data_IF_498434871435
#
_entry.id   IF_498434871435
#
_cell.length_a   1.000
_cell.length_b   1.000
_cell.length_c   1.000
_cell.angle_alpha   90.00
_cell.angle_beta   90.00
_cell.angle_gamma   90.00
#
_symmetry.space_group_name_H-M   'P 1'
#
loop_
_entity.id
_entity.type
_entity.pdbx_description
1 polymer ?
#
# COMPACT_ATOMS: atom_id res chain seq x y z
N UNK A 1 -19.57 -44.09 28.34
CA UNK A 1 -18.58 -42.73 28.55
C UNK A 1 -18.28 -42.86 26.68
N UNK A 2 -19.23 -41.69 26.12
CA UNK A 2 -18.11 -41.50 24.66
C UNK A 2 -16.98 -40.57 25.11
N UNK A 3 -15.68 -41.26 24.76
CA UNK A 3 -14.87 -40.33 24.24
C UNK A 3 -15.18 -39.07 22.70
N UNK A 4 -15.60 -38.40 23.16
CA UNK A 4 -15.79 -36.98 22.10
C UNK A 4 -14.18 -37.02 21.76
N UNK A 5 -13.95 -37.56 20.45
CA UNK A 5 -12.75 -37.43 19.50
C UNK A 5 -12.79 -35.62 19.38
N UNK A 6 -11.75 -34.54 20.07
CA UNK A 6 -11.81 -33.22 20.00
C UNK A 6 -11.08 -33.16 18.43
N UNK A 7 -11.93 -33.05 17.45
CA UNK A 7 -11.29 -32.85 16.14
C UNK A 7 -10.15 -31.46 16.14
N UNK A 8 -9.13 -31.95 15.77
CA UNK A 8 -8.14 -30.41 15.97
C UNK A 8 -8.54 -29.60 14.79
N UNK A 9 -9.07 -28.43 15.51
CA UNK A 9 -9.25 -27.66 14.54
C UNK A 9 -8.29 -26.95 13.01
N UNK A 10 -8.45 -27.18 12.43
CA UNK A 10 -7.49 -27.20 11.24
C UNK A 10 -7.21 -25.61 11.12
N UNK A 11 -5.60 -25.16 11.38
CA UNK A 11 -4.87 -24.37 12.02
C UNK A 11 -5.27 -23.30 10.37
N UNK A 12 -5.25 -21.98 10.41
CA UNK A 12 -5.33 -21.55 9.19
C UNK A 12 -4.23 -20.41 9.05
N UNK A 13 -3.73 -19.86 8.05
CA UNK A 13 -2.93 -18.88 7.57
C UNK A 13 -3.46 -17.48 8.33
N UNK A 14 -2.60 -16.81 8.14
CA UNK A 14 -2.59 -14.91 8.85
C UNK A 14 -2.04 -14.51 7.90
N UNK A 15 -2.60 -13.13 7.13
CA UNK A 15 -2.13 -12.57 6.20
C UNK A 15 -1.91 -11.44 7.03
N UNK A 16 -1.36 -10.57 7.44
CA UNK A 16 -1.21 -9.50 7.84
C UNK A 16 -1.03 -8.53 6.57
N UNK A 17 -1.03 -6.98 6.14
CA UNK A 17 -1.11 -6.60 5.45
C UNK A 17 -0.98 -4.77 5.27
N UNK A 18 -0.36 -4.01 4.89
CA UNK A 18 -0.39 -2.81 5.31
C UNK A 18 -1.70 -1.69 5.04
N UNK A 19 -1.86 -1.38 6.04
CA UNK A 19 -3.24 -0.57 5.50
C UNK A 19 -2.90 0.79 6.72
N UNK A 20 -3.85 1.85 5.86
CA UNK A 20 -4.14 2.05 4.66
C UNK A 20 -3.76 2.70 3.63
N UNK A 21 -3.68 1.61 2.37
CA UNK A 21 -2.78 1.52 1.47
C UNK A 21 -3.33 0.70 0.27
N UNK A 22 -2.85 1.20 -0.70
CA UNK A 22 -3.16 0.26 -2.40
C UNK A 22 -2.79 -0.81 -2.03
N UNK A 23 -1.36 -0.19 -1.97
CA UNK A 23 0.01 -1.22 -2.61
C UNK A 23 -0.74 -2.33 -1.30
N UNK A 24 -0.53 -2.52 -0.18
CA UNK A 24 -1.33 -3.29 0.97
C UNK A 24 -2.25 -3.94 0.82
N UNK A 25 -3.61 -3.21 0.40
CA UNK A 25 -4.62 -4.09 -0.35
C UNK A 25 -4.42 -5.29 -1.24
N UNK A 26 -3.55 -4.50 -2.06
CA UNK A 26 -3.23 -5.37 -3.75
C UNK A 26 -2.50 -6.24 -3.13
N UNK A 27 -1.83 -5.84 -2.44
CA UNK A 27 -0.76 -7.39 -1.79
C UNK A 27 -1.53 -8.07 -1.05
N UNK A 28 -2.45 -8.00 -0.33
CA UNK A 28 -3.60 -8.61 0.29
C UNK A 28 -4.47 -9.68 -0.87
N UNK A 29 -5.02 -8.76 -2.05
CA UNK A 29 -5.79 -9.32 -2.68
C UNK A 29 -5.01 -10.73 -3.54
N UNK A 30 -3.26 -10.52 -3.63
CA UNK A 30 -2.82 -11.31 -4.46
C UNK A 30 -2.44 -12.60 -3.49
N UNK A 31 -2.54 -12.68 -2.35
CA UNK A 31 -2.95 -13.41 -1.30
C UNK A 31 -3.86 -14.72 -1.20
N UNK A 32 -5.50 -13.70 -0.93
CA UNK A 32 -6.72 -13.69 -1.28
C UNK A 32 -7.16 -14.83 -2.69
N UNK A 33 -6.32 -14.54 -3.71
CA UNK A 33 -6.43 -15.43 -4.68
C UNK A 33 -6.06 -16.32 -4.58
N UNK A 34 -4.68 -16.67 -4.14
CA UNK A 34 -3.62 -17.82 -3.86
C UNK A 34 -4.51 -18.71 -3.42
N UNK A 35 -5.32 -18.41 -1.99
CA UNK A 35 -6.11 -18.99 -0.87
C UNK A 35 -7.13 -19.90 -1.51
N UNK A 36 -7.71 -18.76 -2.18
CA UNK A 36 -9.12 -19.16 -2.46
C UNK A 36 -8.83 -20.73 -3.65
N UNK A 37 -7.93 -20.03 -4.99
CA UNK A 37 -7.62 -21.02 -5.65
C UNK A 37 -6.95 -22.32 -5.27
N UNK A 38 -6.63 -22.24 -3.97
CA UNK A 38 -5.50 -23.11 -3.47
C UNK A 38 -7.33 -24.25 -2.47
N UNK A 39 -8.00 -23.51 -1.98
CA UNK A 39 -8.78 -23.87 -1.38
C UNK A 39 -8.84 -24.08 0.07
N UNK A 40 -7.46 -23.01 0.65
CA UNK A 40 -6.96 -22.83 2.50
C UNK A 40 -7.50 -21.85 2.63
N UNK A 41 -7.66 -22.33 3.98
CA UNK A 41 -8.16 -21.44 4.53
C UNK A 41 -7.57 -20.41 5.18
N UNK A 42 -8.01 -19.30 5.27
CA UNK A 42 -6.73 -17.65 5.23
C UNK A 42 -7.27 -16.96 6.01
N UNK A 43 -6.65 -16.04 7.06
CA UNK A 43 -7.42 -15.06 7.65
C UNK A 43 -6.70 -13.99 7.58
N UNK A 44 -7.49 -12.38 7.14
CA UNK A 44 -6.36 -11.43 7.06
C UNK A 44 -6.38 -10.14 8.21
N UNK A 45 -5.75 -9.72 8.41
CA UNK A 45 -4.95 -8.74 9.23
C UNK A 45 -4.60 -7.36 9.07
N UNK A 46 -5.55 -6.26 8.62
CA UNK A 46 -5.31 -4.81 8.42
C UNK A 46 -4.71 -4.38 9.28
N UNK A 47 -3.38 -3.65 8.69
CA UNK A 47 -2.43 -3.21 10.01
C UNK A 47 -1.90 -2.04 9.64
N UNK A 48 -2.17 -0.99 10.75
CA UNK A 48 -1.79 0.46 10.64
C UNK A 48 -0.26 0.80 11.42
N UNK A 49 0.42 1.33 10.26
CA UNK A 49 1.52 1.98 11.11
C UNK A 49 1.94 2.65 11.95
N UNK A 50 0.65 3.03 12.48
CA UNK A 50 0.38 4.22 14.09
C UNK A 50 -0.11 3.53 14.51
N UNK A 51 -0.91 1.89 15.05
CA UNK A 51 -1.20 1.04 16.22
C UNK A 51 -0.98 -0.17 15.21
N UNK A 52 -0.03 -0.65 15.47
CA UNK A 52 0.65 -1.98 14.90
C UNK A 52 0.07 -3.07 15.46
N UNK A 53 -0.51 -4.06 15.59
CA UNK A 53 -0.97 -5.54 15.68
C UNK A 53 0.38 -5.98 15.70
N UNK A 54 0.35 -6.00 17.62
CA UNK A 54 1.17 -6.58 18.35
C UNK A 54 0.97 -8.12 18.45
N UNK A 55 1.90 -8.98 19.01
CA UNK A 55 1.99 -10.69 19.07
C UNK A 55 1.04 -11.26 19.96
N UNK A 56 0.47 -10.25 21.56
CA UNK A 56 -0.34 -10.70 21.92
C UNK A 56 -1.65 -10.73 21.76
N UNK A 57 -1.70 -9.78 20.17
CA UNK A 57 -2.95 -9.48 19.76
C UNK A 57 -3.64 -10.81 18.62
N UNK A 58 -2.74 -11.45 18.70
CA UNK A 58 -3.14 -12.74 17.33
C UNK A 58 -3.10 -13.86 17.93
N UNK A 59 -4.48 -14.68 17.36
CA UNK A 59 -4.47 -16.30 18.03
C UNK A 59 -3.96 -17.12 17.22
N UNK A 60 -2.39 -17.30 17.84
CA UNK A 60 -1.46 -18.50 17.52
C UNK A 60 -1.84 -19.91 17.79
N UNK A 61 -3.05 -19.86 18.31
CA UNK A 61 -3.49 -21.30 18.99
C UNK A 61 -3.82 -21.95 17.40
N UNK A 62 -4.91 -20.51 16.89
CA UNK A 62 -5.33 -21.44 15.11
C UNK A 62 -4.84 -20.70 14.21
N UNK A 63 -3.42 -20.38 14.31
CA UNK A 63 -2.24 -19.81 12.98
C UNK A 63 -1.21 -20.91 13.04
N UNK A 64 -1.31 -20.98 11.82
CA UNK A 64 -0.21 -22.17 11.06
C UNK A 64 1.05 -21.51 10.45
N UNK A 65 0.84 -20.38 9.44
CA UNK A 65 1.41 -19.48 8.45
C UNK A 65 1.10 -18.26 8.89
N UNK A 66 1.88 -17.50 8.98
CA UNK A 66 2.18 -15.81 8.97
C UNK A 66 2.75 -15.08 7.81
N UNK A 67 2.12 -14.65 7.01
CA UNK A 67 2.25 -13.41 5.87
C UNK A 67 2.37 -11.81 6.14
N UNK A 68 3.71 -11.39 6.26
CA UNK A 68 3.66 -10.45 6.48
C UNK A 68 3.77 -9.17 4.71
N UNK A 69 2.43 -8.32 4.39
CA UNK A 69 2.91 -8.16 3.27
C UNK A 69 2.74 -6.71 2.84
N UNK A 70 3.57 -5.98 2.64
CA UNK A 70 3.92 -4.32 2.63
C UNK A 70 4.27 -4.07 4.02
N UNK A 71 4.83 -4.59 4.81
CA UNK A 71 4.94 -4.48 5.80
C UNK A 71 5.94 -5.42 6.90
N UNK A 72 6.74 -4.65 8.11
CA UNK A 72 7.60 -6.13 8.67
C UNK A 72 6.96 -6.47 10.26
N UNK A 73 6.14 -4.90 10.37
CA UNK A 73 5.92 -4.84 11.48
C UNK A 73 6.79 -4.07 12.71
N UNK A 74 6.48 -4.19 14.30
CA UNK A 74 7.21 -2.56 15.10
C UNK A 74 8.75 -3.72 15.51
N UNK A 75 9.72 -3.05 15.89
CA UNK A 75 11.12 -3.61 16.11
C UNK A 75 10.67 -5.09 17.08
N UNK A 76 10.91 -5.86 16.87
CA UNK A 76 11.10 -7.18 17.38
C UNK A 76 10.24 -8.52 16.77
N UNK A 77 8.98 -7.61 16.38
CA UNK A 77 7.37 -8.73 15.97
C UNK A 77 8.21 -10.04 15.41
N UNK A 78 9.05 -9.45 14.33
CA UNK A 78 9.44 -10.90 13.60
C UNK A 78 9.86 -12.41 15.12
N UNK A 79 10.72 -11.59 15.74
CA UNK A 79 11.15 -12.47 16.77
C UNK A 79 10.07 -13.26 17.19
N UNK A 80 9.15 -12.29 17.50
CA UNK A 80 8.60 -12.65 18.91
C UNK A 80 7.18 -13.80 18.26
N UNK A 81 6.84 -14.11 17.28
CA UNK A 81 6.12 -14.93 16.46
C UNK A 81 6.66 -15.84 15.68
N UNK A 82 8.02 -15.30 15.03
CA UNK A 82 8.32 -16.94 14.45
C UNK A 82 8.55 -18.30 15.35
N UNK A 83 8.40 -18.29 16.41
CA UNK A 83 8.73 -19.27 17.61
C UNK A 83 7.17 -20.02 17.56
N UNK A 84 6.34 -18.96 17.36
CA UNK A 84 4.74 -19.19 17.67
C UNK A 84 3.93 -20.31 16.84
N UNK A 85 4.80 -20.13 15.33
CA UNK A 85 4.18 -20.45 14.30
C UNK A 85 5.14 -21.48 13.40
N UNK A 86 4.76 -21.99 12.59
CA UNK A 86 4.76 -22.89 11.54
C UNK A 86 6.08 -21.97 10.86
N UNK A 87 5.38 -21.58 10.09
CA UNK A 87 6.59 -20.11 9.29
C UNK A 87 6.07 -19.21 8.96
N UNK A 88 7.22 -17.88 8.90
CA UNK A 88 6.53 -16.40 8.99
C UNK A 88 6.96 -16.15 7.47
N UNK A 89 6.57 -15.50 6.44
CA UNK A 89 6.66 -14.93 4.89
C UNK A 89 7.00 -13.58 4.77
N UNK A 90 7.57 -12.35 5.00
CA UNK A 90 8.06 -11.86 4.90
C UNK A 90 8.17 -10.75 3.12
N UNK A 91 7.30 -10.47 2.46
CA UNK A 91 6.84 -9.74 1.11
C UNK A 91 7.22 -8.27 1.75
N UNK A 92 7.96 -7.55 1.36
CA UNK A 92 8.07 -6.21 1.25
C UNK A 92 8.69 -5.49 0.15
N UNK A 93 9.04 -3.72 0.36
CA UNK A 93 10.20 -3.23 -0.16
C UNK A 93 10.54 -2.17 0.50
N UNK A 94 10.58 -2.00 1.17
CA UNK A 94 10.52 -1.01 2.38
C UNK A 94 11.96 -1.08 2.78
N UNK A 95 13.06 0.52 2.68
CA UNK A 95 14.23 0.24 3.24
C UNK A 95 14.30 0.05 4.62
N UNK A 96 13.44 0.40 5.17
CA UNK A 96 13.03 -0.06 6.95
C UNK A 96 13.09 -1.03 7.34
N UNK A 97 12.66 -1.70 6.61
CA UNK A 97 12.25 -3.24 6.53
C UNK A 97 13.59 -4.10 6.50
N UNK A 98 14.47 -3.64 5.61
CA UNK A 98 15.45 -4.11 5.21
C UNK A 98 16.55 -3.77 6.17
N UNK A 99 16.81 -2.53 6.59
CA UNK A 99 17.17 -2.57 8.00
C UNK A 99 16.91 -3.13 9.76
N UNK A 100 15.99 -3.54 9.70
CA UNK A 100 15.23 -4.06 10.76
C UNK A 100 15.76 -5.44 10.58
N UNK A 101 15.65 -5.85 8.97
CA UNK A 101 16.03 -7.28 9.31
C UNK A 101 17.22 -7.91 9.14
N UNK A 102 18.15 -6.93 8.58
CA UNK A 102 19.30 -7.22 8.12
C UNK A 102 20.69 -7.17 9.24
N UNK A 103 20.49 -6.89 10.30
CA UNK A 103 21.43 -6.54 11.13
C UNK A 103 21.24 -7.61 12.89
N UNK A 104 19.92 -8.24 12.41
CA UNK A 104 19.93 -9.26 13.33
C UNK A 104 20.07 -10.66 13.28
N UNK A 105 21.37 -11.04 13.69
CA UNK A 105 21.76 -12.67 14.15
C UNK A 105 20.52 -13.38 14.30
N UNK A 106 19.93 -14.64 14.03
CA UNK A 106 19.23 -15.78 13.70
C UNK A 106 17.75 -15.10 14.00
N UNK A 107 17.24 -14.54 12.70
CA UNK A 107 15.18 -14.65 12.43
C UNK A 107 14.88 -16.19 12.90
N UNK A 108 15.34 -17.31 12.65
CA UNK A 108 14.67 -18.44 13.25
C UNK A 108 14.57 -19.04 11.98
N UNK A 109 15.14 -20.61 11.84
CA UNK A 109 14.98 -20.91 10.33
C UNK A 109 13.69 -20.86 9.78
N UNK A 110 12.66 -20.82 10.28
CA UNK A 110 11.40 -20.94 9.64
C UNK A 110 10.99 -19.24 9.12
N UNK A 111 12.22 -17.93 8.90
CA UNK A 111 11.28 -16.80 8.21
C UNK A 111 11.77 -16.74 7.28
N UNK A 112 11.10 -16.79 5.88
CA UNK A 112 11.57 -16.44 4.68
C UNK A 112 11.38 -15.10 4.25
N UNK A 113 11.93 -14.23 3.71
CA UNK A 113 12.16 -13.36 3.45
C UNK A 113 12.18 -12.76 1.69
N UNK A 114 11.35 -11.92 1.37
CA UNK A 114 11.51 -11.71 0.03
C UNK A 114 11.58 -9.78 -0.11
N UNK A 115 12.44 -9.41 -0.03
CA UNK A 115 12.62 -7.95 -0.17
C UNK A 115 12.96 -7.70 -1.57
N UNK A 116 12.48 -6.56 -2.19
CA UNK A 116 12.78 -5.80 -3.12
C UNK A 116 12.07 -4.46 -3.26
N UNK A 117 13.28 -3.47 -3.13
CA UNK A 117 12.91 -1.87 -3.36
C UNK A 117 12.99 -1.79 -4.40
N UNK A 118 12.89 -1.88 -5.77
CA UNK A 118 12.44 -1.90 -7.00
C UNK A 118 11.41 -2.30 -7.92
N UNK A 119 10.37 -2.68 -6.27
CA UNK A 119 9.01 -3.06 -6.79
C UNK A 119 8.05 -3.04 -5.67
N UNK A 120 6.94 -2.67 -6.05
CA UNK A 120 6.21 -2.86 -5.10
C UNK A 120 5.78 -3.85 -4.09
N UNK A 121 4.84 -3.93 -2.61
CA UNK A 121 4.45 -4.96 -1.83
C UNK A 121 3.29 -5.92 -2.84
N UNK A 122 2.91 -5.19 -3.76
CA UNK A 122 1.82 -5.86 -4.42
C UNK A 122 2.41 -6.44 -5.44
N UNK A 123 2.95 -6.05 -6.34
CA UNK A 123 4.14 -7.08 -7.53
C UNK A 123 4.08 -7.62 -6.91
N UNK A 124 5.38 -8.05 -5.36
CA UNK A 124 5.96 -8.52 -5.09
C UNK A 124 5.57 -9.99 -4.61
N UNK A 125 4.04 -9.64 -3.75
CA UNK A 125 2.49 -10.53 -3.75
C UNK A 125 2.74 -11.31 -4.45
N UNK A 126 1.89 -10.51 -5.38
CA UNK A 126 1.29 -11.65 -6.37
C UNK A 126 2.32 -12.40 -7.50
N UNK A 127 3.80 -11.88 -7.93
CA UNK A 127 4.53 -13.23 -8.16
C UNK A 127 4.99 -14.33 -7.26
N UNK A 128 5.00 -14.17 -5.62
CA UNK A 128 5.31 -15.18 -4.58
C UNK A 128 4.02 -15.94 -5.17
N UNK A 129 2.80 -15.19 -5.11
CA UNK A 129 1.82 -16.38 -4.64
C UNK A 129 1.17 -17.44 -6.04
N UNK A 130 1.57 -16.42 -7.38
CA UNK A 130 1.64 -17.17 -8.34
C UNK A 130 2.78 -18.17 -8.45
N UNK A 131 3.72 -17.98 -8.25
CA UNK A 131 4.58 -19.55 -8.04
C UNK A 131 4.58 -20.32 -7.20
N UNK A 132 4.21 -20.38 -6.12
CA UNK A 132 3.57 -20.74 -4.80
C UNK A 132 2.38 -22.17 -5.48
N UNK A 133 1.64 -20.98 -6.18
CA UNK A 133 0.64 -22.10 -6.82
C UNK A 133 0.84 -23.00 -7.70
N UNK A 134 1.97 -22.32 -8.65
CA UNK A 134 2.02 -23.37 -9.49
C UNK A 134 3.36 -24.67 -9.09
N UNK A 135 3.80 -23.83 -8.28
CA UNK A 135 4.99 -24.81 -7.90
C UNK A 135 3.94 -25.94 -7.16
N UNK A 136 2.95 -25.94 -6.19
CA UNK A 136 1.96 -26.75 -5.77
C UNK A 136 1.38 -27.36 -6.62
N UNK A 137 0.75 -26.95 -7.81
CA UNK A 137 0.64 -28.04 -8.90
C UNK A 137 0.73 -28.92 -9.52
N UNK A 138 2.61 -28.24 -9.80
CA UNK A 138 3.61 -29.45 -10.47
C UNK A 138 3.69 -30.33 -9.23
N UNK A 139 3.76 -30.54 -7.99
CA UNK A 139 3.95 -31.46 -6.81
C UNK A 139 2.64 -31.97 -6.85
N UNK A 140 2.14 -31.74 -7.11
CA UNK A 140 0.52 -32.50 -6.79
C UNK A 140 0.06 -33.67 -8.30
N UNK A 141 0.75 -33.12 -9.35
CA UNK A 141 1.17 -34.43 -10.60
C UNK A 141 2.13 -35.30 -10.28
N UNK A 142 3.13 -35.12 -9.77
CA UNK A 142 4.19 -36.13 -9.72
C UNK A 142 3.52 -37.50 -8.91
N UNK A 143 2.43 -37.35 -7.82
CA UNK A 143 2.40 -37.99 -6.50
C UNK A 143 0.77 -38.97 -6.95
N UNK A 144 -0.32 -38.45 -8.01
CA UNK A 144 -1.25 -38.99 -8.36
C UNK A 144 -1.25 -39.69 -9.94
N UNK A 145 -1.37 -41.00 -9.66
CA UNK A 145 -1.93 -41.92 -10.93
C UNK A 145 -3.22 -41.23 -11.71
N UNK A 146 -3.03 -40.74 -12.97
CA UNK A 146 -4.02 -40.51 -14.03
C UNK A 146 -5.58 -40.26 -13.88
N UNK A 147 -5.53 -39.21 -14.18
CA UNK A 147 -7.12 -38.67 -14.87
C UNK A 147 -7.47 -37.28 -13.79
N UNK A 148 -7.55 -35.83 -14.49
CA UNK A 148 -8.13 -34.40 -14.20
C UNK A 148 -6.93 -33.51 -13.99
N UNK A 149 -6.18 -33.37 -15.08
CA UNK A 149 -6.07 -31.53 -15.53
C UNK A 149 -7.26 -30.75 -15.31
N UNK A 150 -7.26 -30.51 -14.01
CA UNK A 150 -7.57 -29.37 -13.44
C UNK A 150 -6.61 -28.58 -13.40
N UNK A 151 -6.73 -27.59 -14.73
CA UNK A 151 -5.90 -26.41 -14.86
C UNK A 151 -5.88 -25.70 -13.85
N UNK A 152 -5.41 -25.32 -12.64
CA UNK A 152 -5.25 -24.49 -11.53
C UNK A 152 -5.03 -22.96 -11.75
N UNK A 153 -6.18 -23.08 -12.67
CA UNK A 153 -6.09 -20.86 -12.84
C UNK A 153 -6.00 -20.15 -11.68
N UNK A 154 -5.22 -19.30 -11.55
CA UNK A 154 -5.20 -18.24 -10.32
C UNK A 154 -6.24 -17.43 -11.01
N UNK A 155 -6.39 -17.01 -12.27
CA UNK A 155 -7.61 -16.09 -12.70
C UNK A 155 -8.11 -16.67 -14.16
N UNK A 156 -9.52 -16.54 -14.48
CA UNK A 156 -9.41 -16.81 -16.08
C UNK A 156 -8.90 -15.64 -16.78
N UNK A 157 -8.33 -15.99 -18.10
CA UNK A 157 -7.27 -15.52 -18.82
C UNK A 157 -7.64 -13.99 -18.97
N UNK A 158 -9.19 -13.81 -19.76
CA UNK A 158 -9.80 -12.56 -19.61
C UNK A 158 -9.92 -11.75 -18.52
N UNK A 159 -9.63 -12.33 -17.10
CA UNK A 159 -9.21 -11.29 -15.92
C UNK A 159 -8.06 -11.11 -15.24
N UNK A 160 -7.18 -11.67 -16.21
CA UNK A 160 -5.45 -12.38 -16.01
C UNK A 160 -4.72 -10.91 -16.19
N UNK A 161 -4.85 -10.49 -17.64
CA UNK A 161 -4.31 -9.31 -18.24
C UNK A 161 -5.10 -7.86 -17.94
N UNK A 162 -6.23 -7.75 -16.99
CA UNK A 162 -6.89 -6.56 -16.63
C UNK A 162 -5.98 -6.44 -15.25
N UNK A 163 -6.16 -7.39 -13.96
CA UNK A 163 -5.76 -7.55 -13.43
C UNK A 163 -4.33 -7.08 -13.15
N UNK A 164 -3.00 -7.45 -14.02
CA UNK A 164 -1.61 -7.21 -13.99
C UNK A 164 -1.64 -5.73 -14.56
N UNK A 165 -2.35 -5.48 -15.36
CA UNK A 165 -2.70 -3.84 -15.56
C UNK A 165 -2.85 -3.14 -14.34
N UNK A 166 -3.53 -3.63 -13.45
CA UNK A 166 -3.94 -3.01 -12.39
C UNK A 166 -2.61 -2.95 -11.16
N UNK A 167 -1.86 -4.21 -11.04
CA UNK A 167 -0.82 -4.57 -10.39
C UNK A 167 0.45 -3.30 -10.74
N UNK A 168 0.52 -3.57 -12.30
CA UNK A 168 1.44 -2.23 -12.56
C UNK A 168 0.92 -0.97 -12.46
N UNK A 169 -0.11 -0.27 -12.39
CA UNK A 169 -0.68 0.78 -12.19
C UNK A 169 -0.40 0.87 -10.47
N UNK A 170 -0.51 0.17 -10.07
CA UNK A 170 -0.40 0.52 -8.44
C UNK A 170 1.18 0.55 -8.06
N UNK A 171 1.91 -0.31 -8.33
CA UNK A 171 3.72 -0.78 -8.63
C UNK A 171 4.21 0.93 -8.85
N UNK A 172 3.54 1.19 -10.01
CA UNK A 172 4.07 2.56 -10.78
C UNK A 172 4.27 4.29 -9.79
N UNK A 173 2.54 4.16 -9.72
CA UNK A 173 2.23 5.28 -8.29
C UNK A 173 2.53 5.32 -7.26
N UNK A 174 3.05 3.91 -6.02
CA UNK A 174 3.34 3.45 -5.15
C UNK A 174 5.50 3.74 -5.24
N UNK A 175 5.75 3.71 -6.17
CA UNK A 175 7.19 3.76 -6.50
C UNK A 175 7.12 5.13 -7.01
N UNK A 176 6.08 6.05 -7.03
CA UNK A 176 6.58 7.63 -7.78
C UNK A 176 7.03 7.39 -9.01
N UNK A 177 7.18 6.46 -9.96
CA UNK A 177 8.13 6.48 -11.25
C UNK A 177 7.07 7.11 -12.07
N UNK A 178 5.92 7.57 -12.43
CA UNK A 178 4.87 7.69 -12.93
C UNK A 178 5.08 7.87 -14.64
N UNK A 179 6.02 6.27 -15.09
CA UNK A 179 6.67 6.26 -16.49
C UNK A 179 5.28 5.23 -17.29
N UNK A 180 4.26 4.54 -16.36
CA UNK A 180 2.77 4.03 -17.08
C UNK A 180 1.82 5.25 -17.48
N UNK A 181 1.67 5.36 -19.37
CA UNK A 181 0.39 6.27 -19.62
C UNK A 181 -0.82 6.35 -18.30
N UNK A 182 -0.67 7.48 -17.98
CA UNK A 182 -2.12 7.67 -16.88
C UNK A 182 -2.09 7.78 -15.68
N UNK A 183 -1.09 6.62 -14.69
CA UNK A 183 -0.33 6.44 -14.02
C UNK A 183 -1.21 7.46 -12.79
N UNK A 184 -0.88 8.37 -12.98
CA UNK A 184 -1.06 9.38 -12.07
C UNK A 184 -2.72 9.94 -12.15
N UNK A 185 -3.28 9.52 -12.88
CA UNK A 185 -4.54 9.97 -13.40
C UNK A 185 -5.35 8.41 -12.55
N UNK A 186 -4.85 7.31 -12.97
CA UNK A 186 -5.28 6.09 -12.17
C UNK A 186 -5.51 6.33 -10.61
N UNK A 187 -3.88 6.73 -10.14
CA UNK A 187 -3.82 7.20 -8.78
C UNK A 187 -4.99 7.74 -8.00
N UNK A 188 -5.07 8.94 -8.69
CA UNK A 188 -6.52 9.87 -8.24
C UNK A 188 -7.52 9.54 -8.29
N UNK A 189 -8.39 8.79 -9.88
CA UNK A 189 -9.34 8.37 -9.77
C UNK A 189 -9.53 6.68 -8.33
N UNK A 190 -8.75 6.16 -8.19
CA UNK A 190 -8.67 5.11 -6.89
C UNK A 190 -8.80 5.95 -5.98
N UNK A 191 -8.11 6.63 -5.44
CA UNK A 191 -8.21 8.05 -4.06
C UNK A 191 -9.72 7.99 -3.89
N UNK A 192 -10.26 8.54 -5.72
CA UNK A 192 -12.23 9.53 -5.51
C UNK A 192 -13.17 7.71 -5.22
N UNK A 193 -13.05 6.97 -5.74
CA UNK A 193 -13.49 6.01 -5.53
C UNK A 193 -13.71 5.89 -4.01
N UNK A 194 -13.02 5.74 -3.03
CA UNK A 194 -13.19 5.77 -1.71
C UNK A 194 -13.38 4.56 -0.89
N UNK A 195 -12.09 3.88 -1.51
CA UNK A 195 -12.61 2.06 -1.42
C UNK A 195 -12.11 1.77 0.08
N UNK A 196 -12.77 1.08 1.33
CA UNK A 196 -12.42 1.50 2.80
C UNK A 196 -11.45 -0.21 2.23
N UNK A 197 -10.00 -0.62 2.76
CA UNK A 197 -9.24 -1.20 2.73
C UNK A 197 -9.05 -2.43 3.55
N UNK A 198 -9.69 -1.65 4.90
CA UNK A 198 -10.09 -2.72 6.04
C UNK A 198 -11.34 -3.62 5.71
N UNK A 199 -10.59 -5.18 5.38
CA UNK A 199 -11.03 -6.58 4.99
C UNK A 199 -12.23 -6.75 6.37
N UNK A 200 -12.20 -6.25 7.81
CA UNK A 200 -13.00 -6.22 8.31
C UNK A 200 -14.29 -5.26 8.37
N UNK A 201 -14.11 -3.97 7.78
CA UNK A 201 -15.31 -3.21 7.42
C UNK A 201 -15.72 -3.01 6.43
N UNK A 202 -15.26 -3.83 5.54
CA UNK A 202 -15.44 -3.96 3.60
C UNK A 202 -15.29 -5.59 3.62
N UNK A 203 -16.20 -6.71 4.19
CA UNK A 203 -16.30 -7.67 3.25
C UNK A 203 -16.26 -8.07 2.16
N UNK A 204 -16.34 -7.41 1.00
CA UNK A 204 -16.31 -7.35 -0.49
C UNK A 204 -15.02 -6.40 -0.63
N UNK A 205 -14.40 -6.35 0.03
CA UNK A 205 -12.97 -5.73 -0.34
C UNK A 205 -12.57 -6.12 -1.84
N UNK A 206 -12.00 -7.45 -2.05
CA UNK A 206 -11.07 -8.06 -3.10
C UNK A 206 -12.31 -8.71 -3.65
N UNK A 207 -14.00 -8.60 -3.96
CA UNK A 207 -14.47 -8.79 -5.18
C UNK A 207 -14.46 -6.76 -5.65
N UNK A 208 -14.48 -5.99 -4.84
CA UNK A 208 -14.31 -4.75 -5.75
C UNK A 208 -13.15 -4.52 -6.13
N UNK A 209 -11.92 -4.85 -5.48
CA UNK A 209 -11.10 -4.36 -6.87
C UNK A 209 -10.42 -5.62 -7.42
N UNK A 210 -11.26 -6.89 -7.69
CA UNK A 210 -11.04 -7.57 -8.90
C UNK A 210 -12.50 -7.31 -10.08
N UNK A 211 -13.31 -6.17 -10.00
CA UNK A 211 -14.49 -5.49 -10.57
C UNK A 211 -13.71 -4.38 -11.12
N UNK A 212 -12.39 -3.82 -10.43
CA UNK A 212 -11.94 -2.42 -10.87
C UNK A 212 -11.85 -2.67 -12.81
N UNK A 213 -12.17 -1.38 -13.16
CA UNK A 213 -11.52 -1.22 -14.55
C UNK A 213 -10.57 -0.33 -14.41
N UNK A 214 -9.36 -0.18 -15.28
CA UNK A 214 -9.22 1.00 -15.19
C UNK A 214 -8.74 1.75 -15.94
N UNK A 215 -9.60 1.61 -17.02
CA UNK A 215 -9.98 2.73 -17.63
C UNK A 215 -10.86 3.63 -17.47
N UNK A 216 -11.66 3.29 -16.69
CA UNK A 216 -13.09 3.82 -16.10
C UNK A 216 -12.51 4.44 -14.77
N UNK A 217 -11.48 3.72 -13.81
CA UNK A 217 -10.73 4.53 -13.00
C UNK A 217 -9.95 5.74 -13.82
N UNK A 218 -8.58 5.83 -14.57
CA UNK A 218 -8.50 6.45 -15.33
C UNK A 218 -9.35 7.83 -15.60
N UNK A 219 -10.46 7.98 -16.50
CA UNK A 219 -11.50 8.58 -16.89
C UNK A 219 -11.81 9.08 -15.51
N UNK A 220 -11.85 9.02 -14.29
CA UNK A 220 -12.48 9.50 -13.47
C UNK A 220 -11.73 10.34 -12.65
N UNK A 221 -10.18 9.86 -12.71
CA UNK A 221 -8.88 10.53 -12.20
C UNK A 221 -8.55 11.66 -12.74
N UNK A 222 -8.76 11.87 -14.43
CA UNK A 222 -7.93 12.29 -15.31
C UNK A 222 -9.31 13.40 -14.88
N UNK A 223 -10.61 13.61 -14.37
CA UNK A 223 -10.94 14.61 -14.32
C UNK A 223 -10.85 15.44 -13.01
N UNK A 224 -10.14 14.77 -11.87
CA UNK A 224 -10.11 15.14 -10.69
C UNK A 224 -8.38 15.74 -10.42
N UNK A 225 -7.76 15.29 -11.57
CA UNK A 225 -6.57 15.98 -11.70
C UNK A 225 -6.65 17.31 -12.35
N UNK A 226 -7.43 17.27 -13.65
CA UNK A 226 -7.44 18.59 -14.01
C UNK A 226 -8.16 19.67 -13.01
N UNK A 227 -9.01 19.51 -12.41
CA UNK A 227 -9.71 20.35 -11.19
C UNK A 227 -8.57 20.99 -10.41
N UNK A 228 -7.73 19.56 -9.48
CA UNK A 228 -6.80 20.05 -8.71
C UNK A 228 -5.34 20.83 -9.27
N UNK A 229 -5.08 20.75 -10.68
CA UNK A 229 -3.91 21.66 -11.72
C UNK A 229 -4.75 23.03 -12.13
N UNK A 230 -6.31 23.18 -12.10
CA UNK A 230 -6.68 24.55 -11.85
C UNK A 230 -6.74 25.06 -10.74
N UNK A 231 -7.10 24.22 -9.65
CA UNK A 231 -6.98 24.86 -8.44
C UNK A 231 -5.43 25.38 -7.89
N UNK A 232 -4.52 24.64 -8.40
CA UNK A 232 -2.85 25.04 -8.15
C UNK A 232 -3.12 26.00 -9.17
N UNK A 233 -3.22 26.38 -10.23
CA UNK A 233 -2.92 27.51 -11.10
C UNK A 233 -3.56 28.82 -11.06
N UNK A 234 -4.79 28.78 -9.82
CA UNK A 234 -5.33 29.44 -9.55
C UNK A 234 -4.64 30.14 -8.35
N UNK A 235 -4.04 28.83 -7.26
CA UNK A 235 -3.56 29.50 -6.11
C UNK A 235 -2.03 30.17 -6.65
N UNK A 236 -1.39 29.60 -7.39
CA UNK A 236 -0.03 30.47 -8.07
C UNK A 236 0.11 31.62 -8.31
N UNK A 237 -1.09 32.09 -8.80
CA UNK A 237 -1.44 33.34 -9.47
C UNK A 237 -1.53 34.11 -8.79
N UNK A 238 -2.21 34.26 -7.20
CA UNK A 238 -2.68 35.14 -6.26
C UNK A 238 -1.26 34.69 -5.29
N UNK A 239 -0.16 33.93 -5.63
CA UNK A 239 1.01 33.85 -4.94
C UNK A 239 1.96 35.49 -4.98
N UNK A 240 2.66 35.52 -4.04
CA UNK A 240 3.56 36.71 -3.57
C UNK A 240 4.83 35.99 -3.24
N UNK A 241 5.56 36.74 -3.29
CA UNK A 241 7.14 36.77 -2.77
C UNK A 241 7.41 37.02 -1.50
N UNK A 242 7.73 36.77 -0.60
CA UNK A 242 8.03 36.98 0.85
C UNK A 242 9.65 36.73 1.01
N UNK A 243 10.33 37.39 1.67
CA UNK A 243 11.48 37.44 2.17
C UNK A 243 11.60 36.67 3.51
N UNK A 244 12.35 35.51 3.25
CA UNK A 244 12.52 34.47 4.74
C UNK A 244 13.58 35.17 5.53
N UNK A 245 13.31 35.48 7.44
CA UNK A 245 14.48 35.67 7.82
C UNK A 245 15.10 37.47 7.30
N UNK A 246 14.29 38.51 6.49
CA UNK A 246 14.53 39.45 6.24
C UNK A 246 15.37 39.55 4.71
N UNK A 247 15.64 38.17 4.57
CA UNK A 247 16.28 37.99 3.05
C UNK A 247 17.41 37.08 3.41
N UNK A 248 18.03 36.61 4.59
CA UNK A 248 18.79 35.70 5.04
C UNK A 248 18.80 34.21 4.77
N UNK A 249 17.61 33.96 4.36
CA UNK A 249 17.47 32.71 4.16
C UNK A 249 16.82 32.46 2.70
N UNK A 250 16.76 33.41 2.09
CA UNK A 250 16.19 33.77 0.61
C UNK A 250 14.61 34.08 0.38
N UNK A 251 14.08 33.93 -0.29
CA UNK A 251 12.39 34.09 -0.77
C UNK A 251 11.90 32.88 -0.73
N UNK A 252 10.59 32.76 -0.73
CA UNK A 252 9.41 32.00 -0.76
C UNK A 252 8.24 32.15 -1.44
N UNK A 253 7.50 31.60 -2.07
CA UNK A 253 6.01 31.91 -2.39
C UNK A 253 5.07 31.81 -1.20
N UNK A 254 4.32 32.89 -0.88
CA UNK A 254 3.24 32.85 0.09
C UNK A 254 1.79 32.74 -0.99
N UNK A 255 0.48 32.40 0.17
CA UNK A 255 -0.70 32.78 -0.26
C UNK A 255 -1.20 32.92 0.50
N UNK A 256 -1.98 33.55 0.44
CA UNK A 256 -3.24 34.12 1.76
C UNK A 256 -4.32 33.24 1.58
N UNK A 257 -4.59 32.50 1.65
CA UNK A 257 -5.46 31.18 2.23
C UNK A 257 -6.89 32.21 2.79
N UNK A 258 -8.05 32.52 1.88
CA UNK A 258 -9.10 33.30 2.37
C UNK A 258 -9.86 32.27 2.59
N UNK A 259 -10.13 31.58 3.52
CA UNK A 259 -11.15 30.49 3.86
C UNK A 259 -12.62 30.82 4.06
N UNK A 260 -13.12 31.06 2.87
CA UNK A 260 -14.68 31.60 2.64
C UNK A 260 -15.14 30.75 1.27
N UNK A 261 -14.93 28.69 2.31
CA UNK A 261 -15.91 28.21 1.19
C UNK A 261 -16.39 27.55 2.38
N UNK A 262 -17.51 26.84 2.31
CA UNK A 262 -18.56 25.77 2.79
C UNK A 262 -18.46 24.63 1.89
N UNK A 263 -17.04 24.12 2.40
CA UNK A 263 -16.41 22.44 1.73
C UNK A 263 -16.42 21.69 2.63
N UNK A 264 -16.87 20.54 2.67
CA UNK A 264 -16.59 19.66 3.82
C UNK A 264 -15.12 19.30 3.82
N UNK A 265 -14.28 19.50 2.66
CA UNK A 265 -12.69 18.92 2.54
C UNK A 265 -12.46 19.92 3.25
N UNK A 266 -12.91 21.31 4.02
CA UNK A 266 -11.75 22.45 4.43
C UNK A 266 -11.99 22.62 6.37
N UNK A 267 -12.34 21.18 6.22
CA UNK A 267 -12.85 21.03 8.17
C UNK A 267 -11.83 20.44 8.66
N UNK A 268 -10.96 19.45 7.71
CA UNK A 268 -9.95 19.24 8.24
C UNK A 268 -8.58 20.30 8.49
N UNK A 269 -8.61 21.10 7.80
CA UNK A 269 -7.63 22.52 7.73
C UNK A 269 -7.94 23.66 8.76
N UNK A 270 -9.13 23.53 9.39
CA UNK A 270 -9.93 24.55 10.71
C UNK A 270 -8.73 24.06 11.95
N UNK A 271 -8.08 22.93 12.40
CA UNK A 271 -7.31 22.75 13.37
C UNK A 271 -6.24 23.66 13.39
N UNK A 272 -5.44 24.26 12.43
CA UNK A 272 -4.26 25.44 12.24
C UNK A 272 -4.54 26.61 12.56
N UNK A 273 -5.85 27.22 12.63
CA UNK A 273 -6.37 28.54 13.28
C UNK A 273 -5.61 28.97 14.46
N UNK A 274 -4.60 28.95 15.05
CA UNK A 274 -3.82 29.41 15.68
C UNK A 274 -2.49 29.83 15.25
N UNK A 275 -1.99 29.50 14.41
CA UNK A 275 -0.54 30.19 13.65
C UNK A 275 -0.60 31.14 12.34
N UNK A 276 -0.45 32.31 12.42
CA UNK A 276 -0.44 33.45 11.15
C UNK A 276 0.72 32.48 10.57
N UNK A 277 0.32 32.60 9.19
CA UNK A 277 1.76 32.18 8.23
C UNK A 277 1.85 30.84 7.75
N UNK A 278 0.84 30.11 7.09
CA UNK A 278 1.56 28.97 6.39
C UNK A 278 2.69 29.31 5.05
N UNK A 279 3.97 29.10 5.72
CA UNK A 279 4.57 29.49 4.59
C UNK A 279 4.97 28.46 3.49
N UNK A 280 4.61 28.06 2.22
CA UNK A 280 5.14 27.53 1.26
C UNK A 280 6.62 27.65 0.78
N UNK A 281 7.27 26.96 1.01
CA UNK A 281 9.16 27.69 0.55
C UNK A 281 8.81 26.50 -1.09
N UNK A 282 8.77 27.31 -2.17
CA UNK A 282 9.13 26.71 -3.16
C UNK A 282 10.86 27.33 -3.32
N UNK A 283 11.66 26.44 -3.14
CA UNK A 283 13.09 26.91 -3.41
C UNK A 283 12.47 26.27 -4.92
N UNK A 284 13.57 27.10 -5.37
CA UNK A 284 14.14 27.49 -6.78
C UNK A 284 16.02 26.67 -6.59
N UNK A 285 16.15 26.08 -6.95
CA UNK A 285 17.43 24.68 -7.43
C UNK A 285 18.59 25.05 -6.21
N UNK A 286 18.48 24.55 -5.19
CA UNK A 286 19.42 24.27 -4.20
C UNK A 286 18.89 22.73 -3.21
N UNK A 287 19.39 21.63 -3.20
CA UNK A 287 19.27 20.54 -2.01
C UNK A 287 19.60 21.33 -0.85
N UNK A 288 19.20 21.28 -0.12
CA UNK A 288 19.71 21.61 1.29
C UNK A 288 18.45 20.74 2.21
N UNK A 289 18.81 19.70 3.02
CA UNK A 289 18.12 18.93 3.94
C UNK A 289 17.82 19.83 5.35
N UNK A 290 16.83 20.38 5.74
CA UNK A 290 16.44 20.57 6.98
C UNK A 290 14.96 20.60 7.96
N UNK A 291 15.42 19.56 8.75
CA UNK A 291 14.29 18.59 9.76
C UNK A 291 13.68 19.67 10.32
N UNK A 292 12.45 20.03 10.35
CA UNK A 292 11.78 20.62 11.13
C UNK A 292 10.19 19.58 11.64
N UNK A 293 10.21 18.90 12.55
CA UNK A 293 9.47 18.34 13.19
C UNK A 293 7.65 18.77 12.82
N UNK A 294 6.88 18.18 12.65
CA UNK A 294 5.39 18.25 13.30
C UNK A 294 4.36 18.72 12.32
N UNK A 295 3.40 18.35 11.42
CA UNK A 295 2.51 18.91 10.37
C UNK A 295 2.69 18.94 9.43
N UNK A 296 1.60 17.68 8.79
CA UNK A 296 1.28 18.09 7.05
C UNK A 296 1.95 17.28 5.87
N UNK A 297 2.35 16.00 6.18
CA UNK A 297 2.89 15.07 5.24
C UNK A 297 1.49 15.41 3.85
N UNK A 298 0.39 15.32 3.97
CA UNK A 298 -0.35 15.92 2.61
C UNK A 298 0.18 17.08 2.05
N UNK A 299 0.12 18.03 2.40
CA UNK A 299 0.46 19.41 1.57
C UNK A 299 2.20 19.53 1.23
N UNK A 300 3.28 17.99 1.96
CA UNK A 300 4.42 18.05 1.14
C UNK A 300 4.01 17.77 -0.40
N UNK A 301 3.08 16.67 -0.18
CA UNK A 301 2.59 15.59 -1.20
C UNK A 301 1.77 16.68 -2.50
N UNK A 302 1.21 17.47 -1.76
CA UNK A 302 0.25 18.21 -2.96
C UNK A 302 1.58 19.41 -3.84
N UNK A 303 2.37 19.78 -2.95
CA UNK A 303 3.04 21.02 -3.13
C UNK A 303 4.47 20.15 -3.95
N UNK A 304 4.93 18.64 -3.66
CA UNK A 304 5.48 17.95 -4.66
C UNK A 304 4.92 17.53 -6.45
N UNK A 305 3.82 17.12 -6.25
CA UNK A 305 3.18 17.02 -7.46
C UNK A 305 2.86 18.26 -8.29
N UNK A 306 2.87 19.37 -7.84
CA UNK A 306 2.78 21.00 -7.97
C UNK A 306 4.20 21.06 -8.81
N UNK A 307 5.37 20.65 -8.21
CA UNK A 307 6.16 20.73 -8.53
C UNK A 307 7.14 20.04 -9.86
N UNK A 308 6.72 18.48 -9.98
CA UNK A 308 6.46 17.62 -11.17
C UNK A 308 6.15 18.15 -12.40
N UNK A 309 5.03 18.72 -12.28
CA UNK A 309 4.09 18.88 -13.18
C UNK A 309 4.99 20.08 -14.56
N UNK A 310 5.45 20.93 -13.45
CA UNK A 310 6.71 22.00 -14.17
C UNK A 310 7.83 21.30 -15.24
N UNK A 311 8.74 19.94 -14.63
CA UNK A 311 9.52 19.49 -15.58
C UNK A 311 9.24 18.80 -16.30
N UNK A 312 7.61 18.48 -16.22
CA UNK A 312 7.00 17.45 -17.60
C UNK A 312 6.57 18.42 -18.61
N UNK A 313 6.76 19.71 -18.87
CA UNK A 313 6.34 20.59 -19.42
C UNK A 313 7.58 20.94 -20.68
N UNK A 314 8.44 20.51 -20.60
CA UNK A 314 9.91 21.20 -21.46
C UNK A 314 10.14 19.62 -22.53
#
# INVERSE_FOLDING_TARGET
>A
MAMACAGSARKVSAVLYHYPCPDGAFAALAAHLYFSAATLPVRFFPNTVYDPIRSDGLPFDEIKDVYLLDFVGPPGFVADIAPKVQSVTILDHHKTAMESLCGRATLGENVNKVIDMQRSGATIAFDYFSNKLLTEASTSRNHGSGNAVTDVKYLPDNKLEMVHKLFKLIEDGDLWRWTIPNSKAFSSGLKDLDIEFNVNENGKLFDQLLELDPEQVISRGQVTLSQKQTLIADCLEKSYEIALGCGQFGNCLSIDWIINRPDPLARNVMACRRRPLLEVAVLKGERRESVAAGGGRWWRRVLLEAALIEEGAT
#
